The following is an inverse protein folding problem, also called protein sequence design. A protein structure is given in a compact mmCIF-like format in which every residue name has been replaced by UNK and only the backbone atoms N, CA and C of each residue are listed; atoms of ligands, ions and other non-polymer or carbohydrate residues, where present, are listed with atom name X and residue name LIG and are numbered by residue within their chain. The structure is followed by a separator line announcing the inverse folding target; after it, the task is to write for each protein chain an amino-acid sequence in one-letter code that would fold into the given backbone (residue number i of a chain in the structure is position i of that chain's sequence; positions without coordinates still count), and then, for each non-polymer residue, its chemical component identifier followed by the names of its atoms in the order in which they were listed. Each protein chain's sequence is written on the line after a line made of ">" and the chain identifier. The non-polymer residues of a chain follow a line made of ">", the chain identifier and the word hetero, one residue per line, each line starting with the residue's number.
data_IF_181269270833
#
_entry.id   IF_181269270833
#
_cell.length_a   1.000
_cell.length_b   1.000
_cell.length_c   1.000
_cell.angle_alpha   90.00
_cell.angle_beta   90.00
_cell.angle_gamma   90.00
#
_symmetry.space_group_name_H-M   'P 1'
#
loop_
_entity.id
_entity.type
_entity.pdbx_description
1 polymer ?
#
# COMPACT_ATOMS: atom_id res chain seq x y z
N UNK A 1 -14.54 -5.40 4.39
CA UNK A 1 -13.13 -5.22 4.29
C UNK A 1 -12.86 -4.23 3.26
N UNK A 2 -12.01 -3.72 3.68
CA UNK A 2 -11.60 -2.64 2.52
C UNK A 2 -10.60 -3.29 1.37
N UNK A 3 -10.51 -3.21 0.32
CA UNK A 3 -9.58 -3.71 -0.71
C UNK A 3 -8.82 -2.86 -0.51
N UNK A 4 -7.52 -2.82 -0.21
CA UNK A 4 -6.11 -1.80 -0.14
C UNK A 4 -5.16 -2.26 -1.11
N UNK A 5 -4.89 -1.64 -2.19
CA UNK A 5 -4.02 -1.46 -3.81
C UNK A 5 -2.69 -1.17 -2.85
N UNK A 6 -1.83 -1.55 -3.07
CA UNK A 6 -0.30 -0.92 -3.37
C UNK A 6 0.71 -0.79 -4.72
N UNK A 7 0.64 0.33 -5.35
CA UNK A 7 1.29 0.12 -6.37
C UNK A 7 3.14 0.78 -6.14
N UNK A 8 3.75 -0.24 -6.88
CA UNK A 8 4.87 -0.04 -6.62
C UNK A 8 5.69 -0.37 -7.84
N UNK A 9 7.19 0.30 -8.18
CA UNK A 9 7.98 -0.66 -8.96
C UNK A 9 9.31 -1.66 -8.59
N UNK A 10 9.83 -2.24 -9.32
CA UNK A 10 10.84 -3.15 -8.85
C UNK A 10 12.28 -2.00 -9.07
N UNK A 11 12.81 -2.19 -7.77
CA UNK A 11 14.08 -1.08 -7.84
C UNK A 11 13.40 0.23 -7.14
N UNK A 12 12.30 0.15 -6.55
CA UNK A 12 12.28 1.53 -5.64
C UNK A 12 12.29 1.60 -4.46
N UNK A 13 13.34 2.29 -3.44
CA UNK A 13 13.61 2.17 -2.53
C UNK A 13 12.95 2.29 -1.31
N UNK A 14 11.76 3.11 -1.46
CA UNK A 14 10.80 3.45 -0.33
C UNK A 14 9.22 2.56 -0.84
N UNK A 15 8.89 1.64 -1.73
CA UNK A 15 8.64 0.59 -1.95
C UNK A 15 8.83 -0.56 -1.18
N UNK A 16 10.16 -0.72 -0.57
CA UNK A 16 11.31 -1.89 0.00
C UNK A 16 10.49 -1.62 1.65
N UNK A 17 11.03 -0.08 1.95
CA UNK A 17 10.47 0.04 3.28
C UNK A 17 8.83 0.16 3.87
N UNK A 18 7.86 0.36 2.79
CA UNK A 18 6.44 -0.03 2.96
C UNK A 18 6.84 -1.46 2.90
N UNK A 19 7.09 -2.50 3.00
CA UNK A 19 6.71 -3.69 3.02
C UNK A 19 6.99 -4.25 3.96
N UNK A 20 8.57 -3.55 4.69
CA UNK A 20 8.96 -4.14 6.25
C UNK A 20 7.89 -3.01 6.48
N UNK A 21 7.69 -2.07 6.97
CA UNK A 21 6.73 -1.66 7.92
C UNK A 21 5.54 -2.78 7.91
N UNK A 22 4.86 -2.89 6.45
CA UNK A 22 3.39 -3.50 6.65
C UNK A 22 4.00 -5.14 7.61
N UNK A 23 5.10 -5.62 6.92
CA UNK A 23 5.43 -7.20 7.88
C UNK A 23 5.51 -6.69 9.42
N UNK A 24 6.18 -5.91 9.87
CA UNK A 24 6.31 -5.36 11.43
C UNK A 24 5.35 -4.98 12.31
N UNK A 25 4.43 -4.05 11.17
CA UNK A 25 2.56 -3.94 12.13
C UNK A 25 1.83 -5.04 11.85
N UNK A 26 2.12 -5.83 11.17
CA UNK A 26 1.70 -7.17 11.13
C UNK A 26 2.01 -8.26 12.08
N UNK A 27 3.36 -7.97 12.31
CA UNK A 27 3.73 -8.66 13.57
C UNK A 27 3.22 -8.25 14.95
N UNK A 28 3.14 -6.98 15.15
CA UNK A 28 3.02 -5.95 16.33
C UNK A 28 1.17 -6.19 16.66
N UNK A 29 0.76 -6.14 15.55
CA UNK A 29 -0.67 -6.38 15.63
C UNK A 29 -1.37 -7.43 15.12
N UNK A 30 -1.97 -8.38 15.19
CA UNK A 30 -2.20 -9.49 15.00
C UNK A 30 -3.76 -8.86 14.01
N UNK A 31 -4.57 -8.23 14.74
CA UNK A 31 -5.57 -7.52 13.80
C UNK A 31 -5.04 -6.77 12.42
N UNK A 32 -3.95 -6.42 12.54
CA UNK A 32 -3.13 -5.90 10.69
C UNK A 32 -3.04 -7.44 10.33
N UNK A 33 -2.78 -8.72 10.41
CA UNK A 33 -2.26 -9.60 9.85
C UNK A 33 -3.80 -10.48 8.93
N UNK A 34 -4.99 -10.11 9.26
CA UNK A 34 -6.11 -10.13 8.26
C UNK A 34 -6.31 -9.00 7.38
N UNK A 35 -5.50 -7.97 7.37
CA UNK A 35 -6.14 -7.09 6.21
C UNK A 35 -5.16 -7.55 4.93
N UNK A 36 -5.37 -7.66 3.46
CA UNK A 36 -5.35 -7.99 2.59
C UNK A 36 -4.34 -6.54 2.24
N UNK A 37 -2.85 -6.90 0.88
CA UNK A 37 -2.82 -5.39 0.65
C UNK A 37 -2.34 -6.40 -0.71
N UNK A 38 -3.05 -5.40 -1.83
CA UNK A 38 -2.46 -6.46 -3.51
C UNK A 38 -1.20 -5.48 -3.55
N UNK A 39 -0.49 -5.95 -4.31
CA UNK A 39 0.70 -5.04 -4.41
C UNK A 39 0.72 -5.46 -6.09
N UNK A 40 0.90 -3.86 -6.68
CA UNK A 40 1.05 -3.86 -8.28
C UNK A 40 1.79 -3.50 -9.20
N UNK A 41 2.69 -4.09 -9.48
CA UNK A 41 3.77 -3.63 -10.36
C UNK A 41 4.19 -3.16 -11.21
N UNK A 42 3.95 -1.50 -11.21
CA UNK A 42 3.35 -0.44 -12.49
C UNK A 42 4.33 -0.22 -13.63
N UNK A 43 5.53 -0.78 -13.77
CA UNK A 43 6.49 -1.53 -14.49
C UNK A 43 6.34 -2.48 -15.18
N UNK A 44 6.14 -3.65 -14.51
CA UNK A 44 5.69 -5.07 -15.11
C UNK A 44 4.12 -5.23 -15.79
N UNK A 45 3.14 -4.37 -15.63
CA UNK A 45 2.33 -4.30 -15.67
C UNK A 45 1.64 -3.94 -17.35
N UNK A 46 1.66 -4.52 -18.37
CA UNK A 46 1.62 -3.58 -19.18
C UNK A 46 0.37 -3.04 -19.73
N UNK A 47 0.01 -1.47 -20.40
CA UNK A 47 -0.68 -0.85 -20.27
C UNK A 47 -1.74 -0.86 -18.90
N UNK A 48 -0.58 -0.38 -17.87
CA UNK A 48 -1.14 -0.27 -16.81
C UNK A 48 -2.25 1.21 -16.36
N UNK A 49 -3.48 1.05 -15.93
CA UNK A 49 -4.21 2.44 -15.61
C UNK A 49 -4.22 2.69 -14.48
N UNK A 50 -3.98 3.36 -13.54
CA UNK A 50 -4.33 3.82 -12.02
C UNK A 50 -5.77 3.92 -11.97
N UNK A 51 -6.87 3.87 -11.16
CA UNK A 51 -7.97 4.04 -10.90
C UNK A 51 -7.94 5.80 -10.73
N UNK A 52 -7.39 6.26 -10.25
CA UNK A 52 -6.88 7.52 -10.15
C UNK A 52 -5.61 8.00 -10.02
N UNK A 53 -4.98 9.44 -10.91
CA UNK A 53 -4.17 9.84 -11.52
C UNK A 53 -3.02 9.83 -10.38
N UNK A 54 -1.96 9.36 -10.00
CA UNK A 54 -0.71 9.45 -8.97
C UNK A 54 0.34 9.75 -9.43
N UNK A 55 1.60 10.61 -9.00
CA UNK A 55 2.73 10.76 -9.59
C UNK A 55 4.42 9.95 -9.05
N UNK A 56 4.01 9.69 -8.00
CA UNK A 56 5.00 9.27 -6.87
C UNK A 56 4.80 7.71 -6.37
N UNK A 57 5.70 6.50 -6.78
CA UNK A 57 5.24 5.85 -5.98
C UNK A 57 6.61 5.39 -4.61
N UNK A 58 6.06 4.20 -3.18
CA UNK A 58 4.45 3.79 -3.28
C UNK A 58 3.24 4.49 -3.11
N UNK A 59 2.50 4.02 -3.65
CA UNK A 59 0.85 4.73 -3.37
C UNK A 59 0.02 3.73 -3.09
N UNK A 60 -0.75 4.01 -2.38
CA UNK A 60 -1.89 3.35 -1.48
C UNK A 60 -3.11 3.72 -1.65
N UNK A 61 -3.64 2.91 -2.49
CA UNK A 61 -5.10 2.57 -2.69
C UNK A 61 -6.26 1.89 -1.83
N UNK A 62 -6.98 2.54 -1.17
CA UNK A 62 -8.00 1.70 -0.31
C UNK A 62 -10.06 2.22 -1.24
N UNK A 63 -10.21 0.75 -1.34
CA UNK A 63 -11.28 1.09 -2.32
C UNK A 63 -11.43 1.51 -3.32
N UNK A 64 -10.39 1.68 -4.13
CA UNK A 64 -10.19 2.38 -5.15
C UNK A 64 -9.81 3.98 -5.21
N UNK A 65 -9.70 4.29 -4.08
CA UNK A 65 -9.09 5.54 -3.84
C UNK A 65 -8.06 6.02 -2.92
N UNK A 66 -7.17 7.05 -3.61
CA UNK A 66 -5.89 7.16 -2.48
C UNK A 66 -5.97 7.95 -1.74
N UNK A 67 -5.16 7.10 -0.98
CA UNK A 67 -5.36 7.60 0.47
C UNK A 67 -3.73 7.46 0.70
N UNK A 68 -2.94 7.41 0.51
CA UNK A 68 -1.11 7.96 0.66
C UNK A 68 -0.33 7.64 -0.71
N UNK A 69 0.40 8.84 -1.09
CA UNK A 69 1.49 8.84 -2.12
C UNK A 69 2.92 9.33 -1.38
N UNK A 70 3.92 8.37 -1.76
CA UNK A 70 5.26 8.92 -1.86
C UNK A 70 5.99 8.33 -1.20
N UNK A 71 6.29 8.99 -0.40
CA UNK A 71 7.39 8.67 0.62
C UNK A 71 6.61 8.53 2.09
N UNK A 72 6.76 6.96 2.15
CA UNK A 72 5.86 6.66 3.40
C UNK A 72 6.44 6.28 5.02
N UNK A 73 5.93 6.31 5.90
CA UNK A 73 6.53 6.15 7.26
C UNK A 73 5.27 5.22 7.96
N UNK A 74 6.12 4.19 8.84
CA UNK A 74 5.60 3.51 9.48
C UNK A 74 4.12 3.85 10.00
N UNK A 75 3.95 5.02 10.54
CA UNK A 75 2.54 5.68 10.89
C UNK A 75 1.61 5.82 10.23
N UNK A 76 1.94 5.72 8.45
CA UNK A 76 1.59 6.35 8.11
C UNK A 76 0.68 4.84 6.93
N UNK A 77 1.72 4.24 7.26
CA UNK A 77 1.38 2.70 6.68
C UNK A 77 0.25 1.71 7.62
N UNK A 78 0.37 2.39 9.09
CA UNK A 78 -0.26 1.76 10.46
C UNK A 78 -1.76 2.06 9.72
N UNK A 79 -1.95 3.57 9.45
CA UNK A 79 -3.38 4.46 9.29
C UNK A 79 -4.11 3.55 8.01
N UNK A 80 -3.26 3.58 6.96
CA UNK A 80 -3.77 2.87 5.79
C UNK A 80 -4.33 1.06 6.33
N UNK A 81 -3.30 0.58 6.77
CA UNK A 81 -4.13 -0.88 7.25
C UNK A 81 -5.18 -1.14 8.25
N UNK A 82 -5.14 0.03 9.32
CA UNK A 82 -6.10 -0.05 9.86
C UNK A 82 -7.63 0.38 9.32
N UNK A 83 -7.69 1.43 7.84
CA UNK A 83 -8.52 1.50 7.10
C UNK A 83 -9.22 0.67 6.77
N UNK A 84 -8.03 -0.46 6.10
CA UNK A 84 -8.63 -2.35 5.79
C UNK A 84 -9.36 -2.61 6.42
N UNK A 85 -9.76 -2.45 7.71
CA UNK A 85 -10.08 -2.83 8.97
C UNK A 85 -11.62 -2.60 9.06
N UNK A 86 -11.46 -0.90 9.35
CA UNK A 86 -12.41 0.06 9.55
C UNK A 86 -13.72 0.08 8.20
N UNK A 87 -13.46 -0.62 7.04
CA UNK A 87 -14.07 -0.22 6.38
C UNK A 87 -15.28 -1.45 5.80
#
# INVERSE_FOLDING_TARGET
>A
MANITLYHFEGCPACGHAKEWMKELRAEKPELKAVEVEMVDVHKTPNFVPPEPFYYVPTFFVDGKKVLEGAVSKEEIEKVMRRGITA
#
